data_IF_243303147323
#
_entry.id   IF_243303147323
#
_cell.length_a   1.000
_cell.length_b   1.000
_cell.length_c   1.000
_cell.angle_alpha   90.00
_cell.angle_beta   90.00
_cell.angle_gamma   90.00
#
_symmetry.space_group_name_H-M   'P 1'
#
loop_
_entity.id
_entity.type
_entity.pdbx_description
1 polymer ?
#
# COMPACT_ATOMS: atom_id res chain seq x y z
N UNK A 1 -3.77 35.79 -45.18
CA UNK A 1 -4.66 34.94 -45.16
C UNK A 1 -4.06 33.82 -44.07
N UNK A 2 -2.64 33.84 -44.06
CA UNK A 2 -1.73 33.19 -43.13
C UNK A 2 -1.39 33.65 -41.95
N UNK A 3 -1.88 35.23 -41.44
CA UNK A 3 -1.63 35.08 -40.11
C UNK A 3 -2.15 35.28 -38.99
N UNK A 4 -3.46 35.08 -39.71
CA UNK A 4 -4.39 34.83 -38.91
C UNK A 4 -4.96 33.26 -38.37
N UNK A 5 -3.90 32.74 -39.19
CA UNK A 5 -4.31 30.75 -39.21
C UNK A 5 -3.33 30.65 -37.88
N UNK A 6 -2.03 31.48 -37.85
CA UNK A 6 -1.18 31.12 -37.31
C UNK A 6 -1.58 31.83 -35.76
N UNK A 7 -2.03 33.12 -35.49
CA UNK A 7 -2.40 33.32 -34.10
C UNK A 7 -3.71 32.46 -33.42
N UNK A 8 -4.64 31.87 -34.51
CA UNK A 8 -5.45 30.80 -33.89
C UNK A 8 -4.91 29.65 -33.29
N UNK A 9 -3.57 29.02 -34.26
CA UNK A 9 -3.11 28.04 -33.33
C UNK A 9 -2.47 28.57 -31.57
N UNK A 10 -1.56 29.40 -32.14
CA UNK A 10 -1.19 29.82 -30.54
C UNK A 10 -1.79 30.02 -29.72
N UNK A 11 -3.46 30.60 -30.07
CA UNK A 11 -4.36 30.82 -28.66
C UNK A 11 -4.92 29.29 -28.20
N UNK A 12 -5.32 28.44 -29.22
CA UNK A 12 -5.83 26.75 -29.01
C UNK A 12 -4.31 26.60 -27.87
N UNK A 13 -3.46 26.51 -28.14
CA UNK A 13 -2.54 25.99 -27.60
C UNK A 13 -2.32 26.34 -25.92
N UNK A 14 -2.53 27.87 -25.75
CA UNK A 14 -2.72 28.59 -24.87
C UNK A 14 -3.92 28.37 -23.59
N UNK A 15 -4.52 27.85 -24.53
CA UNK A 15 -6.32 27.83 -23.53
C UNK A 15 -6.16 25.67 -23.37
N UNK A 16 -5.15 25.42 -24.16
CA UNK A 16 -4.95 24.01 -24.20
C UNK A 16 -3.84 23.66 -22.47
N UNK A 17 -3.27 24.58 -22.54
CA UNK A 17 -1.93 24.54 -21.49
C UNK A 17 -2.40 25.02 -20.17
N UNK A 18 -3.80 25.92 -20.33
CA UNK A 18 -4.68 26.43 -18.82
C UNK A 18 -5.50 25.66 -18.89
N UNK A 19 -6.24 24.86 -19.09
CA UNK A 19 -7.08 23.93 -19.10
C UNK A 19 -5.98 22.48 -18.44
N UNK A 20 -4.70 22.39 -19.08
CA UNK A 20 -4.42 21.02 -18.39
C UNK A 20 -3.33 21.22 -17.05
N UNK A 21 -3.60 22.61 -16.82
CA UNK A 21 -2.81 23.19 -15.39
C UNK A 21 -3.91 23.18 -14.19
N UNK A 22 -4.95 23.69 -14.74
CA UNK A 22 -6.12 23.36 -13.73
C UNK A 22 -6.59 21.90 -13.77
N UNK A 23 -7.24 21.50 -14.64
CA UNK A 23 -7.00 19.66 -14.42
C UNK A 23 -5.92 19.02 -13.25
N UNK A 24 -4.72 19.50 -13.94
CA UNK A 24 -3.54 19.20 -12.45
C UNK A 24 -3.16 19.40 -11.29
N UNK A 25 -3.84 20.97 -10.86
CA UNK A 25 -4.08 21.28 -10.05
C UNK A 25 -5.11 21.24 -9.18
N UNK A 26 -6.81 20.85 -9.18
CA UNK A 26 -7.70 20.44 -9.13
C UNK A 26 -6.86 19.02 -8.41
N UNK A 27 -6.77 17.78 -9.25
CA UNK A 27 -6.59 16.72 -8.60
C UNK A 27 -4.89 16.32 -8.02
N UNK A 28 -4.30 17.38 -7.59
CA UNK A 28 -2.90 17.40 -6.70
C UNK A 28 -3.72 18.07 -5.35
N UNK A 29 -4.70 18.90 -5.64
CA UNK A 29 -5.36 19.99 -4.08
C UNK A 29 -6.54 18.27 -3.44
N UNK A 30 -7.04 17.57 -4.62
CA UNK A 30 -8.20 16.39 -4.01
C UNK A 30 -7.26 15.58 -3.13
N UNK A 31 -5.81 15.01 -3.76
CA UNK A 31 -4.97 13.98 -3.28
C UNK A 31 -4.46 14.55 -2.24
N UNK A 32 -3.79 15.80 -2.13
CA UNK A 32 -3.41 16.17 -0.88
C UNK A 32 -4.61 16.01 0.45
N UNK A 33 -5.62 16.71 -0.31
CA UNK A 33 -6.70 16.68 1.14
C UNK A 33 -7.30 14.62 1.47
N UNK A 34 -7.14 14.23 0.52
CA UNK A 34 -7.21 12.61 1.23
C UNK A 34 -6.05 12.20 2.08
N UNK A 35 -4.87 12.29 1.29
CA UNK A 35 -3.95 12.12 2.29
C UNK A 35 -3.51 12.41 3.61
N UNK A 36 -4.06 13.87 3.40
CA UNK A 36 -4.19 14.54 5.05
C UNK A 36 -5.22 14.00 5.72
N UNK A 37 -6.55 13.71 5.52
CA UNK A 37 -7.42 12.71 6.18
C UNK A 37 -7.02 11.31 6.48
N UNK A 38 -6.24 10.63 5.63
CA UNK A 38 -5.33 9.39 6.32
C UNK A 38 -4.53 9.47 7.11
N UNK A 39 -3.60 10.48 7.16
CA UNK A 39 -2.43 10.65 7.94
C UNK A 39 -3.17 11.16 9.48
N UNK A 40 -4.22 11.23 9.45
CA UNK A 40 -4.99 12.32 10.73
C UNK A 40 -5.59 11.07 10.99
N UNK A 41 -6.20 10.14 10.90
CA UNK A 41 -7.01 8.98 10.75
C UNK A 41 -6.09 7.99 11.90
N UNK A 42 -4.76 7.80 11.03
CA UNK A 42 -3.91 6.68 11.27
C UNK A 42 -3.28 7.18 12.47
N UNK A 43 -3.01 8.21 12.54
CA UNK A 43 -2.30 9.21 13.58
C UNK A 43 -3.00 9.51 14.99
N UNK A 44 -4.48 9.31 15.43
CA UNK A 44 -5.58 9.14 16.12
C UNK A 44 -5.32 7.80 16.33
N UNK A 45 -5.28 6.62 15.39
CA UNK A 45 -5.02 5.11 15.88
C UNK A 45 -3.99 4.54 16.56
N UNK A 46 -2.88 5.18 16.04
CA UNK A 46 -1.86 4.62 16.02
C UNK A 46 -1.53 5.71 18.31
N UNK A 47 -2.20 6.77 18.10
CA UNK A 47 -2.65 7.56 19.50
C UNK A 47 -2.82 6.78 20.27
N UNK A 48 -3.90 6.04 20.20
CA UNK A 48 -5.24 5.29 20.93
C UNK A 48 -4.53 4.14 21.63
N UNK A 49 -3.41 3.20 20.40
CA UNK A 49 -3.04 2.55 20.48
C UNK A 49 -1.74 2.70 22.10
N UNK A 50 -1.28 3.33 21.73
CA UNK A 50 0.17 4.03 23.25
C UNK A 50 -0.83 4.32 24.10
N UNK A 51 -1.91 5.15 24.24
CA UNK A 51 -2.69 5.65 25.65
C UNK A 51 -3.21 4.10 26.14
N UNK A 52 -3.28 2.90 24.97
CA UNK A 52 -4.39 2.07 25.79
C UNK A 52 -2.83 0.81 26.43
N UNK A 53 -1.80 0.77 26.11
CA UNK A 53 -0.79 -0.06 26.67
C UNK A 53 -0.10 1.15 27.62
N UNK A 54 -0.11 2.25 27.64
CA UNK A 54 0.34 2.57 29.38
C UNK A 54 -0.33 1.88 30.51
N UNK A 55 -1.90 1.86 30.31
CA UNK A 55 -2.89 1.63 31.30
C UNK A 55 -3.07 0.36 32.11
N UNK A 56 -1.62 -0.81 31.44
CA UNK A 56 -1.90 -1.70 32.25
C UNK A 56 -0.79 -2.21 32.63
N UNK A 57 -0.37 -1.80 34.26
CA UNK A 57 0.44 -1.99 35.25
C UNK A 57 0.43 -3.47 35.62
N UNK A 58 2.05 -4.56 34.86
CA UNK A 58 2.00 -5.82 34.88
C UNK A 58 1.94 -6.18 36.59
N UNK A 59 0.89 -6.78 36.73
CA UNK A 59 1.22 -7.71 38.43
C UNK A 59 1.68 -9.09 38.08
N UNK A 60 3.07 -9.14 37.71
CA UNK A 60 3.62 -10.86 38.19
C UNK A 60 3.63 -11.16 38.99
N UNK A 61 2.64 -12.09 40.03
CA UNK A 61 2.89 -12.90 41.28
C UNK A 61 3.53 -14.03 40.19
N UNK A 62 5.06 -14.34 41.40
CA UNK A 62 5.71 -15.44 41.19
C UNK A 62 4.98 -16.77 41.83
N UNK A 63 4.35 -17.91 41.50
CA UNK A 63 4.82 -19.08 42.31
C UNK A 63 4.82 -20.41 41.18
N UNK A 64 6.23 -20.76 41.80
CA UNK A 64 5.99 -22.50 41.76
C UNK A 64 6.05 -23.39 40.40
N UNK A 65 6.70 -24.47 39.90
CA UNK A 65 7.00 -25.37 39.43
C UNK A 65 6.41 -26.40 39.67
N UNK A 66 5.94 -27.24 39.14
CA UNK A 66 6.59 -28.64 38.58
C UNK A 66 7.07 -29.17 37.53
N UNK A 67 8.39 -29.81 37.18
CA UNK A 67 9.43 -30.35 36.28
C UNK A 67 8.54 -31.20 35.21
N UNK A 68 8.51 -31.45 34.15
CA UNK A 68 8.17 -32.16 32.80
C UNK A 68 9.60 -32.00 31.41
N UNK A 69 10.74 -32.85 31.84
CA UNK A 69 11.76 -33.37 30.72
C UNK A 69 11.41 -33.68 29.50
N UNK A 70 11.56 -32.71 28.53
CA UNK A 70 11.64 -33.38 27.34
C UNK A 70 12.82 -33.11 26.23
N UNK A 71 13.26 -33.32 25.97
CA UNK A 71 14.66 -33.65 24.66
C UNK A 71 15.00 -32.56 24.34
N UNK A 72 16.35 -32.10 24.35
CA UNK A 72 17.02 -31.09 23.08
C UNK A 72 16.74 -31.49 21.50
N UNK A 73 15.83 -30.91 21.50
CA UNK A 73 15.57 -30.94 19.47
C UNK A 73 16.75 -29.54 19.09
N UNK A 74 17.85 -30.03 18.43
CA UNK A 74 18.84 -29.14 17.73
C UNK A 74 17.95 -28.40 17.00
N UNK A 75 18.19 -26.76 17.51
CA UNK A 75 17.93 -25.88 16.59
C UNK A 75 19.21 -26.20 15.58
N UNK A 76 18.08 -26.31 14.25
CA UNK A 76 19.20 -25.83 13.08
C UNK A 76 19.19 -24.74 12.93
N UNK A 77 19.95 -23.72 13.32
CA UNK A 77 20.19 -22.08 12.95
C UNK A 77 20.18 -22.01 11.20
N UNK A 78 18.86 -21.57 11.34
CA UNK A 78 18.93 -20.77 9.30
C UNK A 78 19.61 -20.01 9.40
N UNK A 79 20.70 -20.79 8.41
CA UNK A 79 21.77 -19.92 8.19
C UNK A 79 21.58 -18.34 7.43
N UNK A 80 21.87 -17.78 7.78
CA UNK A 80 21.77 -16.17 7.65
C UNK A 80 22.04 -15.91 6.19
N UNK A 81 21.40 -15.93 5.51
CA UNK A 81 20.95 -15.64 3.60
C UNK A 81 21.46 -14.34 3.86
N UNK A 82 22.31 -14.08 3.25
CA UNK A 82 22.35 -12.48 2.93
C UNK A 82 21.60 -11.81 2.88
N UNK A 83 20.16 -11.06 3.21
CA UNK A 83 19.28 -10.11 2.54
C UNK A 83 19.79 -9.43 1.86
N UNK A 84 19.80 -9.31 0.73
CA UNK A 84 20.36 -8.81 -0.62
C UNK A 84 18.95 -7.99 -0.42
N UNK A 85 18.41 -6.96 0.21
CA UNK A 85 17.46 -6.18 0.04
C UNK A 85 17.18 -6.23 -1.58
N UNK A 86 16.34 -6.74 -2.16
CA UNK A 86 15.62 -6.72 -3.52
C UNK A 86 14.48 -5.77 -3.49
N UNK A 87 14.90 -4.51 -3.89
CA UNK A 87 13.75 -3.59 -4.10
C UNK A 87 12.44 -3.81 -5.14
N UNK A 88 11.44 -3.74 -4.60
CA UNK A 88 10.49 -4.26 -5.64
C UNK A 88 9.67 -3.57 -6.12
N UNK A 89 9.06 -3.31 -7.31
CA UNK A 89 8.32 -1.48 -7.65
C UNK A 89 7.08 -2.24 -8.61
N UNK A 90 5.58 -1.91 -7.51
CA UNK A 90 4.30 -2.44 -8.12
C UNK A 90 3.91 -1.10 -8.72
N UNK A 91 3.12 -1.27 -10.08
CA UNK A 91 2.37 -0.22 -10.66
C UNK A 91 1.23 0.43 -10.17
N UNK A 92 0.79 1.18 -10.05
CA UNK A 92 -0.41 1.88 -8.77
C UNK A 92 -1.53 0.94 -9.58
N UNK A 93 -1.55 0.74 -11.01
CA UNK A 93 -2.56 -0.13 -11.79
C UNK A 93 -2.55 -1.45 -11.22
N UNK A 94 -2.00 -2.19 -10.64
CA UNK A 94 -1.23 -3.73 -10.27
C UNK A 94 -2.29 -3.37 -9.22
N UNK A 95 -2.03 -2.91 -7.96
CA UNK A 95 -2.67 -2.07 -6.78
C UNK A 95 -3.99 -2.00 -6.84
N UNK A 96 -4.77 -0.89 -7.61
CA UNK A 96 -6.02 -0.87 -7.99
C UNK A 96 -7.03 -2.02 -8.48
N UNK A 97 -6.16 -2.57 -9.31
CA UNK A 97 -6.97 -3.77 -9.90
C UNK A 97 -7.47 -5.51 -8.57
N UNK A 98 -6.17 -4.97 -7.55
CA UNK A 98 -6.29 -5.99 -6.34
C UNK A 98 -7.05 -5.57 -5.56
N UNK A 99 -7.54 -4.19 -5.08
CA UNK A 99 -7.95 -3.43 -4.67
C UNK A 99 -9.53 -3.59 -4.96
N UNK A 100 -9.86 -3.03 -5.79
CA UNK A 100 -11.29 -3.34 -6.81
C UNK A 100 -12.07 -4.33 -7.00
N UNK A 101 -11.09 -5.45 -6.73
CA UNK A 101 -11.75 -6.92 -6.71
C UNK A 101 -11.91 -7.20 -5.03
N UNK A 102 -11.01 -6.91 -4.23
CA UNK A 102 -11.04 -7.11 -2.50
C UNK A 102 -12.55 -6.29 -2.25
N UNK A 103 -12.91 -4.92 -2.40
CA UNK A 103 -14.14 -4.52 -2.43
C UNK A 103 -15.50 -5.31 -2.36
N UNK A 104 -15.24 -6.18 -3.42
CA UNK A 104 -16.22 -7.29 -3.56
C UNK A 104 -16.75 -8.23 -2.38
N UNK A 105 -15.48 -8.04 -1.45
CA UNK A 105 -15.66 -9.07 -0.55
C UNK A 105 -15.24 -8.68 1.06
N UNK A 106 -14.60 -7.47 0.93
CA UNK A 106 -14.19 -6.65 2.12
C UNK A 106 -14.49 -5.12 1.53
N UNK A 107 -15.99 -5.27 2.25
CA UNK A 107 -16.52 -3.57 2.35
C UNK A 107 -17.65 -3.56 3.32
N UNK A 108 -17.82 -2.26 3.54
CA UNK A 108 -18.79 -1.76 4.87
C UNK A 108 -20.37 -2.57 5.09
N UNK A 109 -20.69 -3.08 4.27
CA UNK A 109 -21.79 -4.13 4.41
C UNK A 109 -21.60 -5.49 4.12
N UNK A 110 -20.70 -5.50 4.34
CA UNK A 110 -20.10 -7.14 4.45
C UNK A 110 -19.60 -7.03 6.27
N UNK A 111 -20.22 -8.03 7.18
CA UNK A 111 -19.40 -7.93 8.56
C UNK A 111 -17.94 -8.32 8.47
N UNK A 112 -16.73 -7.78 9.22
CA UNK A 112 -15.77 -8.10 9.30
C UNK A 112 -15.12 -9.42 9.22
N UNK A 113 -15.85 -10.32 10.28
CA UNK A 113 -15.65 -11.71 10.29
C UNK A 113 -16.26 -12.49 9.18
N UNK A 114 -16.56 -11.81 8.02
CA UNK A 114 -17.05 -12.24 6.73
C UNK A 114 -16.18 -12.08 5.92
N UNK A 115 -15.23 -11.09 5.79
CA UNK A 115 -14.37 -10.85 5.01
C UNK A 115 -13.41 -11.90 4.41
N UNK A 116 -13.05 -11.75 2.99
CA UNK A 116 -12.55 -13.26 2.36
C UNK A 116 -11.04 -12.39 1.66
N UNK A 117 -9.80 -13.29 2.23
CA UNK A 117 -8.70 -13.02 1.46
C UNK A 117 -9.27 -12.97 -0.49
N UNK A 118 -8.15 -11.93 -0.72
CA UNK A 118 -8.11 -11.91 -2.77
C UNK A 118 -6.68 -12.17 -2.90
N UNK A 119 -6.41 -13.41 -3.60
CA UNK A 119 -5.28 -13.89 -4.21
C UNK A 119 -5.51 -13.80 -5.39
N UNK A 120 -4.39 -13.71 -6.25
CA UNK A 120 -4.15 -13.16 -7.75
C UNK A 120 -2.58 -13.99 -8.19
N UNK A 121 -2.66 -13.57 -9.49
CA UNK A 121 -1.67 -13.79 -10.10
C UNK A 121 -1.00 -12.10 -10.89
N UNK A 122 0.58 -11.97 -9.87
CA UNK A 122 1.20 -10.90 -10.57
C UNK A 122 1.91 -10.83 -11.27
N UNK A 123 1.61 -9.91 -12.71
CA UNK A 123 2.26 -10.29 -14.40
C UNK A 123 3.07 -9.07 -14.43
N UNK A 124 4.63 -8.93 -14.55
CA UNK A 124 5.73 -8.08 -14.86
C UNK A 124 7.16 -8.58 -15.36
N UNK A 125 8.20 -8.05 -14.82
CA UNK A 125 9.21 -8.71 -15.48
C UNK A 125 10.62 -8.54 -14.36
N UNK A 126 11.97 -8.92 -14.54
CA UNK A 126 12.80 -7.95 -13.64
C UNK A 126 13.94 -8.09 -14.64
N UNK A 127 14.22 -6.76 -13.86
CA UNK A 127 15.25 -5.84 -14.61
C UNK A 127 16.68 -6.41 -14.22
N UNK A 128 17.46 -7.45 -15.32
CA UNK A 128 18.74 -7.82 -15.22
C UNK A 128 19.31 -7.13 -14.68
N UNK A 129 19.86 -5.60 -15.21
CA UNK A 129 20.86 -4.79 -15.00
C UNK A 129 20.94 -4.88 -13.21
N UNK A 130 19.68 -4.37 -12.53
CA UNK A 130 19.66 -3.31 -11.49
C UNK A 130 18.89 -4.82 -9.94
N UNK A 131 18.55 -6.09 -11.15
CA UNK A 131 17.87 -6.88 -10.26
C UNK A 131 16.03 -6.57 -9.41
N UNK A 132 16.09 -5.24 -9.85
CA UNK A 132 14.71 -4.73 -9.66
C UNK A 132 13.64 -5.41 -10.36
N UNK A 133 12.52 -6.31 -9.44
CA UNK A 133 11.68 -7.12 -9.71
C UNK A 133 10.59 -6.07 -10.09
N UNK A 134 9.76 -5.59 -11.41
CA UNK A 134 8.97 -4.82 -11.57
C UNK A 134 7.48 -5.32 -11.76
N UNK A 135 6.17 -5.30 -11.37
CA UNK A 135 4.84 -5.94 -11.62
C UNK A 135 4.27 -4.63 -12.07
N UNK A 136 3.81 -5.12 -13.02
CA UNK A 136 3.24 -4.24 -14.25
C UNK A 136 1.60 -4.43 -14.33
N UNK A 137 1.02 -5.42 -13.95
CA UNK A 137 -0.10 -5.52 -14.06
C UNK A 137 -0.62 -6.77 -12.61
N UNK A 138 -2.11 -6.75 -12.51
CA UNK A 138 -2.33 -8.08 -11.31
C UNK A 138 -3.82 -8.63 -11.90
N UNK A 139 -3.94 -9.99 -11.54
CA UNK A 139 -4.95 -10.68 -11.88
C UNK A 139 -5.95 -11.45 -10.64
N UNK A 140 -6.93 -11.14 -9.78
CA UNK A 140 -6.94 -11.32 -8.91
C UNK A 140 -8.38 -12.80 -9.21
N UNK A 141 -8.25 -13.92 -8.95
CA UNK A 141 -8.83 -15.21 -9.02
C UNK A 141 -9.98 -15.32 -8.23
N UNK A 142 -10.72 -15.23 -8.65
CA UNK A 142 -12.35 -14.64 -7.80
C UNK A 142 -13.46 -14.25 -8.36
#
# INVERSE_FOLDING_TARGET
MEEKLSTNNSIKDEIKRKIKEKIKKELLDEICEELKLEEEELTEEITSMLAQRVSSKPNIKHSKVPTVNIVEKKVIEPQLEQETQKETYITIKAILKLASHAIKYANSKILKSKWIEVIGILAGKIDKKTGLLIIEDAYPIG
#
